data_IF_138682466705
#
_entry.id   IF_138682466705
#
_cell.length_a   1.000
_cell.length_b   1.000
_cell.length_c   1.000
_cell.angle_alpha   90.00
_cell.angle_beta   90.00
_cell.angle_gamma   90.00
#
_symmetry.space_group_name_H-M   'P 1'
#
loop_
_entity.id
_entity.type
_entity.pdbx_description
1 polymer ?
#
# COMPACT_ATOMS: atom_id res chain seq x y z
N UNK A 1 6.59 -13.89 17.18
CA UNK A 1 6.44 -13.60 16.07
C UNK A 1 7.62 -12.63 15.46
N UNK A 2 7.67 -13.25 14.33
CA UNK A 2 9.26 -13.14 13.85
C UNK A 2 8.93 -11.69 12.46
N UNK A 3 9.87 -11.08 12.77
CA UNK A 3 9.89 -9.74 11.99
C UNK A 3 10.54 -9.86 10.48
N UNK A 4 9.78 -9.72 9.27
CA UNK A 4 10.78 -9.79 8.10
C UNK A 4 11.40 -8.34 7.85
N UNK A 5 12.26 -8.73 7.02
CA UNK A 5 13.39 -7.69 6.79
C UNK A 5 13.57 -7.61 5.21
N UNK A 6 13.20 -6.51 5.01
CA UNK A 6 13.25 -5.71 3.39
C UNK A 6 14.06 -4.61 3.25
N UNK A 7 14.29 -4.69 2.19
CA UNK A 7 15.39 -3.66 1.15
C UNK A 7 14.68 -2.40 1.63
N UNK A 8 15.33 -1.04 1.89
CA UNK A 8 14.33 -0.11 2.35
C UNK A 8 13.82 0.88 0.77
N UNK A 9 12.90 1.44 1.20
CA UNK A 9 12.17 2.22 -0.29
C UNK A 9 11.30 0.94 -0.98
N UNK A 10 11.02 -0.01 -0.92
CA UNK A 10 10.59 -1.24 -1.79
C UNK A 10 9.42 -1.51 -1.34
N UNK A 11 8.29 -1.49 -2.21
CA UNK A 11 6.93 -2.05 -2.49
C UNK A 11 6.87 -2.82 -2.04
N UNK A 12 5.70 -3.26 -0.71
CA UNK A 12 5.96 -5.04 -0.42
C UNK A 12 4.25 -4.74 -0.65
N UNK A 13 3.93 -5.92 -0.96
CA UNK A 13 2.16 -6.38 -0.46
C UNK A 13 2.28 -7.00 0.69
N UNK A 14 1.14 -7.08 1.57
CA UNK A 14 0.92 -7.54 2.88
C UNK A 14 -0.39 -7.59 3.15
N UNK A 15 -0.41 -8.77 4.09
CA UNK A 15 -1.87 -8.99 4.48
C UNK A 15 -2.69 -7.88 5.72
N UNK A 16 -3.74 -7.70 5.47
CA UNK A 16 -4.11 -6.32 6.39
C UNK A 16 -4.44 -7.36 7.56
N UNK A 17 -3.99 -6.73 8.93
CA UNK A 17 -4.26 -7.60 9.94
C UNK A 17 -5.88 -7.61 10.44
N UNK A 18 -6.63 -6.69 10.11
CA UNK A 18 -7.81 -6.45 10.68
C UNK A 18 -9.36 -6.55 9.62
N UNK A 19 -8.94 -6.19 8.14
CA UNK A 19 -10.19 -6.91 7.24
C UNK A 19 -9.90 -7.44 6.60
N UNK A 20 -8.56 -7.96 6.74
CA UNK A 20 -7.92 -9.47 5.62
C UNK A 20 -8.20 -9.40 4.03
N UNK A 21 -7.66 -8.02 3.58
CA UNK A 21 -7.47 -7.95 2.13
C UNK A 21 -6.02 -7.65 1.89
N UNK A 22 -5.56 -7.74 0.65
CA UNK A 22 -3.75 -7.34 0.56
C UNK A 22 -3.80 -6.12 0.25
N UNK A 23 -3.17 -4.86 1.03
CA UNK A 23 -2.50 -3.86 0.92
C UNK A 23 -0.90 -3.48 0.50
N UNK A 24 -0.62 -2.42 -0.15
CA UNK A 24 0.33 -1.99 -0.51
C UNK A 24 1.27 -0.93 0.10
N UNK A 25 2.35 -1.10 0.99
CA UNK A 25 3.32 -0.56 1.67
C UNK A 25 4.16 -0.16 1.54
N UNK A 26 5.19 0.84 2.09
CA UNK A 26 6.46 1.16 1.36
C UNK A 26 7.40 1.11 2.38
N UNK A 27 8.63 0.33 2.78
CA UNK A 27 9.44 -0.47 3.54
C UNK A 27 10.21 0.90 4.18
N UNK A 28 10.19 1.21 5.58
CA UNK A 28 10.64 2.41 5.75
C UNK A 28 12.50 1.91 5.96
N UNK A 29 13.51 3.02 6.14
CA UNK A 29 14.34 2.68 6.64
C UNK A 29 15.72 1.39 7.06
N UNK A 30 14.14 1.20 8.18
CA UNK A 30 15.20 0.32 9.15
C UNK A 30 14.95 -1.15 8.11
N UNK A 31 14.36 -1.15 7.13
CA UNK A 31 13.85 -2.07 6.72
C UNK A 31 13.17 -3.59 7.23
N UNK A 32 12.32 -2.81 8.47
CA UNK A 32 11.72 -3.61 9.18
C UNK A 32 10.26 -3.25 9.85
N UNK A 33 9.86 -2.22 8.77
CA UNK A 33 8.74 -1.87 9.06
C UNK A 33 8.30 -1.17 8.09
N UNK A 34 6.60 -0.52 7.45
CA UNK A 34 6.31 -0.29 6.50
C UNK A 34 5.33 0.87 6.90
N UNK A 35 5.14 1.78 5.81
CA UNK A 35 4.31 2.83 5.77
C UNK A 35 3.10 2.20 4.39
N UNK A 36 1.61 2.34 4.68
CA UNK A 36 0.69 2.25 4.06
C UNK A 36 -0.22 3.40 3.75
N UNK A 37 0.53 4.28 4.58
CA UNK A 37 -0.96 5.95 3.88
C UNK A 37 0.75 7.03 4.01
N UNK A 38 0.47 7.99 2.58
CA UNK A 38 1.63 8.86 2.49
C UNK A 38 0.90 10.10 3.35
N UNK A 39 0.39 9.84 4.87
CA UNK A 39 0.39 10.97 5.84
C UNK A 39 1.38 11.19 6.56
N UNK A 40 1.74 12.95 6.91
CA UNK A 40 3.02 13.05 7.01
C UNK A 40 3.36 12.18 8.66
N UNK A 41 2.10 12.10 9.22
CA UNK A 41 2.20 11.65 10.43
C UNK A 41 1.76 10.14 11.09
N UNK A 42 1.72 9.07 9.40
CA UNK A 42 1.22 7.96 9.63
C UNK A 42 2.14 6.75 10.13
N UNK A 43 1.83 6.57 11.30
CA UNK A 43 2.58 5.68 12.17
C UNK A 43 3.43 4.13 11.56
N UNK A 44 4.48 3.82 11.21
CA UNK A 44 4.77 2.37 10.75
C UNK A 44 4.58 1.33 11.41
N UNK A 45 3.96 0.27 10.72
CA UNK A 45 3.86 -0.94 11.40
C UNK A 45 5.42 -1.69 10.85
N UNK A 46 5.35 -2.87 11.86
CA UNK A 46 6.45 -3.81 11.73
C UNK A 46 5.93 -4.81 10.70
N UNK A 47 6.69 -5.53 10.09
CA UNK A 47 6.62 -6.09 8.91
C UNK A 47 6.53 -7.60 9.62
N UNK A 48 5.61 -8.15 10.02
CA UNK A 48 5.48 -9.93 10.78
C UNK A 48 5.30 -10.50 8.87
N UNK A 49 6.26 -11.43 9.37
CA UNK A 49 6.37 -13.09 8.52
C UNK A 49 5.01 -13.51 8.23
N UNK A 50 3.77 -13.17 9.65
CA UNK A 50 2.67 -14.25 9.20
C UNK A 50 1.78 -13.25 8.59
N UNK A 51 1.89 -12.37 8.17
CA UNK A 51 1.09 -11.40 7.26
C UNK A 51 1.34 -11.56 5.65
N UNK A 52 2.22 -12.65 5.66
CA UNK A 52 2.86 -12.56 3.67
C UNK A 52 3.29 -12.01 2.89
N UNK A 53 3.93 -10.59 3.97
CA UNK A 53 5.04 -9.87 3.09
C UNK A 53 5.70 -10.69 1.78
N UNK A 54 5.31 -9.58 1.05
CA UNK A 54 6.39 -9.97 -0.41
C UNK A 54 6.40 -8.82 -1.28
N UNK A 55 8.07 -8.29 -1.51
CA UNK A 55 8.17 -7.60 -2.34
C UNK A 55 7.65 -7.74 -3.83
N UNK A 56 7.10 -6.18 -4.23
CA UNK A 56 6.31 -6.36 -5.52
C UNK A 56 7.41 -5.61 -6.20
N UNK A 57 8.39 -5.04 -6.45
CA UNK A 57 9.36 -4.18 -6.98
C UNK A 57 8.87 -2.56 -7.01
N UNK A 58 8.81 -2.22 -8.38
CA UNK A 58 8.66 -0.44 -8.36
C UNK A 58 7.72 -0.37 -9.72
N UNK A 59 7.54 1.04 -9.79
CA UNK A 59 6.62 0.89 -11.39
C UNK A 59 7.53 1.11 -12.25
N UNK A 60 8.83 1.44 -12.21
CA UNK A 60 9.92 1.36 -13.29
C UNK A 60 10.33 0.07 -13.91
N UNK A 61 10.32 -0.57 -12.85
CA UNK A 61 10.71 -2.42 -12.64
C UNK A 61 9.64 -3.25 -13.45
N UNK A 62 8.06 -2.68 -13.05
CA UNK A 62 7.21 -3.15 -14.01
C UNK A 62 7.18 -2.88 -15.31
N UNK A 63 7.35 -1.03 -15.69
CA UNK A 63 7.66 -0.88 -16.90
C UNK A 63 8.40 -1.52 -17.80
N UNK A 64 9.78 -2.35 -17.36
CA UNK A 64 10.85 -2.77 -18.20
C UNK A 64 10.46 -4.61 -18.05
N UNK A 65 9.48 -4.93 -17.13
CA UNK A 65 8.73 -6.34 -17.32
C UNK A 65 7.29 -6.13 -18.02
N UNK A 66 6.90 -5.31 -18.23
CA UNK A 66 5.60 -4.78 -19.07
C UNK A 66 6.17 -4.95 -20.32
N UNK A 67 7.47 -4.16 -20.94
CA UNK A 67 8.22 -3.60 -21.93
C UNK A 67 8.29 -5.29 -22.38
N UNK A 68 9.28 -5.86 -21.95
CA UNK A 68 9.70 -7.48 -22.42
C UNK A 68 8.71 -8.78 -22.11
N UNK A 69 7.58 -8.52 -22.00
CA UNK A 69 6.67 -9.45 -22.07
C UNK A 69 5.25 -9.36 -22.79
N UNK A 70 5.13 -7.86 -22.70
CA UNK A 70 4.02 -7.06 -23.15
C UNK A 70 4.03 -6.21 -24.16
N UNK A 71 4.99 -5.85 -25.14
CA UNK A 71 5.32 -5.09 -25.63
C UNK A 71 4.38 -3.97 -26.29
N UNK A 72 3.64 -4.66 -26.90
CA UNK A 72 2.15 -4.15 -26.93
C UNK A 72 1.64 -3.05 -26.43
N UNK A 73 1.50 -3.48 -24.63
CA UNK A 73 0.69 -2.88 -23.75
C UNK A 73 1.70 -1.35 -23.27
N UNK A 74 3.04 -1.66 -23.21
CA UNK A 74 4.09 -0.41 -23.19
C UNK A 74 3.93 0.63 -23.43
N UNK A 75 3.48 1.10 -24.27
CA UNK A 75 2.76 2.72 -24.30
C UNK A 75 1.60 2.76 -23.85
N UNK A 76 0.13 2.17 -23.69
CA UNK A 76 -0.73 2.65 -22.94
C UNK A 76 -0.57 2.60 -21.72
N UNK A 77 0.66 1.78 -20.95
CA UNK A 77 1.21 2.36 -19.20
C UNK A 77 2.05 2.72 -19.23
N UNK A 78 3.04 3.44 -20.03
CA UNK A 78 3.44 4.92 -19.73
C UNK A 78 2.60 6.17 -20.01
N UNK A 79 1.81 5.77 -20.99
CA UNK A 79 0.50 7.35 -21.01
C UNK A 79 0.06 7.12 -19.49
N UNK A 80 -0.74 6.05 -18.99
CA UNK A 80 -1.15 5.93 -17.92
C UNK A 80 -0.46 6.37 -16.77
N UNK A 81 1.21 6.33 -16.43
CA UNK A 81 1.94 6.41 -14.96
C UNK A 81 2.23 8.05 -15.82
N UNK A 82 2.63 8.77 -16.75
CA UNK A 82 2.91 10.28 -16.81
C UNK A 82 1.08 10.78 -16.59
N UNK A 83 0.48 10.39 -17.04
CA UNK A 83 -1.23 10.72 -16.39
C UNK A 83 -1.59 10.76 -14.87
N UNK A 84 -1.05 9.70 -14.23
CA UNK A 84 -1.22 9.23 -12.65
C UNK A 84 -0.23 10.60 -12.43
N UNK A 85 0.94 11.07 -12.70
CA UNK A 85 1.61 11.42 -11.82
C UNK A 85 1.12 12.76 -12.27
N UNK A 86 0.59 13.64 -13.17
CA UNK A 86 0.35 14.62 -13.34
C UNK A 86 -1.37 15.07 -12.84
N UNK A 87 -1.53 13.95 -12.41
CA UNK A 87 -2.78 13.92 -11.34
C UNK A 87 -2.91 14.56 -10.09
N UNK A 88 -1.41 14.51 -9.62
CA UNK A 88 -1.14 14.87 -8.32
C UNK A 88 -1.42 14.10 -7.31
N UNK A 89 -2.05 12.55 -7.04
CA UNK A 89 -2.44 11.86 -5.98
C UNK A 89 -1.09 11.60 -5.11
N UNK A 90 -1.22 11.02 -3.93
CA UNK A 90 0.04 10.64 -2.87
C UNK A 90 0.63 9.41 -3.79
N UNK A 91 1.72 9.28 -3.41
CA UNK A 91 2.73 8.39 -3.47
C UNK A 91 2.18 7.13 -3.71
N UNK A 92 1.32 6.58 -2.75
CA UNK A 92 0.74 5.38 -2.23
C UNK A 92 -0.37 4.78 -2.68
N UNK A 93 -1.46 5.91 -3.20
CA UNK A 93 -2.62 6.01 -4.59
C UNK A 93 -1.91 5.74 -5.44
N UNK A 94 -0.76 6.39 -6.04
CA UNK A 94 -0.04 6.09 -7.47
C UNK A 94 -0.22 4.95 -7.82
N UNK A 95 0.86 4.02 -6.60
CA UNK A 95 1.64 3.30 -6.59
C UNK A 95 0.30 1.79 -6.45
N UNK A 96 -0.88 2.40 -5.87
CA UNK A 96 -1.87 1.01 -5.91
C UNK A 96 -2.24 1.55 -7.32
N UNK A 97 -2.80 2.65 -8.00
CA UNK A 97 -3.44 2.58 -9.68
C UNK A 97 -2.86 1.92 -10.38
N UNK A 98 -1.13 2.06 -10.59
CA UNK A 98 -0.38 1.56 -11.14
C UNK A 98 -0.45 -0.10 -11.12
N UNK A 99 -0.08 -0.45 -9.52
CA UNK A 99 -0.27 -2.05 -9.79
C UNK A 99 -1.05 -2.61 -9.87
N UNK A 100 -2.44 -1.93 -9.94
CA UNK A 100 -3.64 -2.70 -10.40
C UNK A 100 -3.94 -2.83 -12.19
N UNK A 101 -3.25 -1.57 -12.39
CA UNK A 101 -3.07 -1.53 -13.74
C UNK A 101 -2.20 -2.51 -14.09
N UNK A 102 -1.08 -2.84 -13.55
CA UNK A 102 -0.19 -4.08 -14.49
C UNK A 102 -1.08 -5.54 -13.72
N UNK A 103 -1.63 -5.52 -12.79
CA UNK A 103 -2.30 -7.11 -12.36
C UNK A 103 -3.30 -7.15 -13.72
N UNK A 104 -4.14 -5.71 -13.75
CA UNK A 104 -5.85 -6.45 -14.28
C UNK A 104 -5.03 -6.45 -16.11
N UNK A 105 -3.92 -5.60 -16.23
CA UNK A 105 -3.75 -5.37 -18.20
C UNK A 105 -5.00 -4.31 -18.28
N UNK A 106 -5.05 -3.05 -17.51
CA UNK A 106 -6.34 -2.03 -17.97
C UNK A 106 -5.61 -1.35 -17.53
N UNK A 107 -5.87 -0.16 -18.48
CA UNK A 107 -5.06 0.81 -18.78
C UNK A 107 -5.47 2.19 -19.16
N UNK A 108 -7.22 2.26 -19.12
CA UNK A 108 -7.91 3.55 -18.78
C UNK A 108 -7.69 4.24 -17.67
N UNK A 109 -7.35 5.41 -17.37
CA UNK A 109 -6.76 6.69 -16.68
C UNK A 109 -8.17 6.50 -15.19
N UNK A 110 -9.21 6.56 -15.61
CA UNK A 110 -10.21 6.81 -14.80
C UNK A 110 -10.59 5.92 -13.67
N UNK A 111 -10.51 4.52 -14.55
CA UNK A 111 -10.70 3.15 -13.92
C UNK A 111 -9.14 3.20 -12.79
N UNK A 112 -7.60 2.92 -13.42
CA UNK A 112 -6.91 2.97 -12.47
C UNK A 112 -6.64 3.83 -11.49
N UNK A 113 -6.87 5.28 -11.30
CA UNK A 113 -7.22 5.76 -10.23
C UNK A 113 -8.35 5.59 -9.38
N UNK A 114 -9.28 5.17 -9.86
CA UNK A 114 -10.53 4.99 -9.14
C UNK A 114 -10.10 3.62 -8.13
N UNK A 115 -9.63 2.32 -8.51
CA UNK A 115 -8.92 1.79 -7.97
C UNK A 115 -8.03 1.92 -7.07
N UNK A 116 -7.07 2.78 -7.74
CA UNK A 116 -6.23 3.24 -6.55
C UNK A 116 -6.70 4.40 -4.98
N UNK A 117 -7.59 4.75 -5.24
CA UNK A 117 -8.08 5.63 -4.79
C UNK A 117 -8.81 4.92 -3.28
N UNK A 118 -9.21 3.46 -4.04
CA UNK A 118 -10.32 2.70 -3.26
C UNK A 118 -9.82 1.74 -2.87
N UNK A 119 -8.52 1.68 -2.93
CA UNK A 119 -7.48 0.91 -1.88
C UNK A 119 -7.27 1.60 -1.11
N UNK A 120 -6.79 3.07 -1.41
CA UNK A 120 -6.30 4.03 -0.15
C UNK A 120 -7.23 4.07 0.71
N UNK A 121 -8.34 4.29 0.18
CA UNK A 121 -9.57 4.42 1.37
C UNK A 121 -9.92 3.24 2.33
N UNK A 122 -9.79 1.83 1.28
CA UNK A 122 -9.71 0.38 2.49
C UNK A 122 -8.64 0.31 3.79
N UNK A 123 -7.80 0.83 3.21
CA UNK A 123 -6.11 1.55 4.46
C UNK A 123 -6.78 2.43 5.47
N UNK A 124 -7.54 3.10 4.90
CA UNK A 124 -7.68 4.47 6.03
C UNK A 124 -9.03 3.60 6.87
N UNK A 125 -10.07 2.88 6.52
CA UNK A 125 -10.94 2.59 7.08
C UNK A 125 -10.60 1.39 7.98
N UNK A 126 -9.15 0.69 7.74
CA UNK A 126 -8.76 -0.10 8.46
C UNK A 126 -7.85 0.51 9.42
N UNK A 127 -7.09 1.49 9.22
CA UNK A 127 -6.82 2.22 10.59
C UNK A 127 -7.31 3.14 11.39
N UNK A 128 -8.25 2.90 10.83
CA UNK A 128 -9.18 4.25 11.75
C UNK A 128 -9.83 2.99 12.42
N UNK A 129 -10.03 1.67 12.14
CA UNK A 129 -10.77 1.03 12.77
C UNK A 129 -9.97 0.50 14.25
N UNK A 130 -8.41 0.19 13.77
CA UNK A 130 -7.43 0.16 14.66
C UNK A 130 -7.34 0.91 15.87
N UNK A 131 -7.66 2.32 15.54
CA UNK A 131 -7.35 3.64 16.31
C UNK A 131 -8.96 3.64 17.35
N UNK A 132 -9.94 3.01 16.95
CA UNK A 132 -11.34 3.07 17.69
C UNK A 132 -10.66 1.67 18.79
N UNK A 133 -10.27 0.69 18.30
CA UNK A 133 -9.80 -0.43 19.01
C UNK A 133 -9.12 0.01 20.51
N UNK A 134 -8.21 0.41 20.20
CA UNK A 134 -6.64 0.93 20.99
C UNK A 134 -7.64 2.04 21.80
N UNK A 135 -8.55 3.12 21.16
CA UNK A 135 -9.23 4.17 22.53
C UNK A 135 -10.30 3.41 23.25
N UNK A 136 -11.14 2.39 22.96
CA UNK A 136 -11.80 1.63 23.76
C UNK A 136 -10.82 0.63 24.50
N UNK A 137 -9.69 0.60 24.25
CA UNK A 137 -9.06 -0.27 25.12
C UNK A 137 -8.79 0.63 26.51
N UNK A 138 -8.08 1.73 25.84
CA UNK A 138 -7.37 2.57 27.00
C UNK A 138 -8.50 3.09 27.92
N UNK A 139 -9.50 3.24 27.49
CA UNK A 139 -10.70 3.97 28.44
C UNK A 139 -11.49 2.54 29.07
N UNK A 140 -10.86 1.81 28.87
CA UNK A 140 -11.45 0.44 29.75
C UNK A 140 -10.20 0.25 30.87
N UNK A 141 -9.20 -0.03 30.37
CA UNK A 141 -7.86 0.10 31.17
C UNK A 141 -8.06 1.51 32.57
N UNK A 142 -8.68 2.75 31.98
CA UNK A 142 -8.78 3.49 32.87
C UNK A 142 -9.51 3.79 33.83
N UNK A 143 -10.84 2.52 33.75
CA UNK A 143 -11.82 2.31 34.63
C UNK A 143 -11.41 1.53 35.69
N UNK A 144 -10.91 0.25 35.13
CA UNK A 144 -10.01 -0.30 36.21
C UNK A 144 -9.09 0.02 37.14
N UNK A 145 -8.64 0.78 36.60
CA UNK A 145 -7.08 1.19 37.61
C UNK A 145 -7.35 2.34 38.34
N UNK A 146 -9.05 3.33 38.29
CA UNK A 146 -9.49 3.97 39.68
C UNK A 146 -10.74 3.90 40.27
N UNK A 147 -11.35 2.50 39.86
CA UNK A 147 -11.86 1.37 40.63
C UNK A 147 -11.17 0.79 42.30
#
# INVERSE_FOLDING_TARGET
>A
MDIAKFTPDVLIEIDDSLQGFRKLGIVTESGQAYIDLAESDATPFPIYQVLSPIAIGDPLGWAFEIMDQRPAEFGAYSALQKRLLLAGVDSLTYYRALYWARQVGEYDFTKCLHAGQSATEQVRQSRQQMDNILKRGRTAHLRLVKA
#
